data_IF_280336826684
#
_entry.id   IF_280336826684
#
_cell.length_a   1.000
_cell.length_b   1.000
_cell.length_c   1.000
_cell.angle_alpha   90.00
_cell.angle_beta   90.00
_cell.angle_gamma   90.00
#
_symmetry.space_group_name_H-M   'P 1'
#
loop_
_entity.id
_entity.type
_entity.pdbx_description
1 polymer ?
#
# COMPACT_ATOMS: atom_id res chain seq x y z
N UNK A 1 5.88 49.47 -15.11
CA UNK A 1 6.54 48.44 -15.19
C UNK A 1 6.56 47.34 -16.49
N UNK A 2 7.06 46.64 -17.30
CA UNK A 2 6.99 46.20 -18.07
C UNK A 2 6.95 44.61 -17.78
N UNK A 3 5.65 43.71 -18.59
CA UNK A 3 5.72 42.80 -18.12
C UNK A 3 6.41 41.88 -18.72
N UNK A 4 7.62 41.33 -17.83
CA UNK A 4 8.33 40.46 -18.09
C UNK A 4 8.03 38.85 -18.48
N UNK A 5 8.11 38.49 -19.35
CA UNK A 5 7.51 37.13 -19.61
C UNK A 5 8.68 36.44 -19.07
N UNK A 6 8.03 34.87 -18.60
CA UNK A 6 8.95 33.94 -18.31
C UNK A 6 9.42 33.22 -19.26
N UNK A 7 10.25 32.47 -19.27
CA UNK A 7 10.82 31.08 -20.20
C UNK A 7 10.16 29.81 -19.28
N UNK A 8 10.07 28.82 -20.33
CA UNK A 8 9.42 27.34 -19.75
C UNK A 8 10.49 27.23 -18.36
N UNK A 9 11.82 27.48 -18.42
CA UNK A 9 12.88 27.00 -17.66
C UNK A 9 12.35 27.61 -16.44
N UNK A 10 12.13 28.82 -16.69
CA UNK A 10 12.16 29.87 -15.22
C UNK A 10 10.95 29.48 -14.42
N UNK A 11 9.64 29.12 -15.25
CA UNK A 11 8.34 28.34 -14.84
C UNK A 11 8.66 27.30 -14.00
N UNK A 12 9.55 25.82 -14.80
CA UNK A 12 9.78 25.05 -14.29
C UNK A 12 10.55 25.35 -13.11
N UNK A 13 11.41 26.27 -12.78
CA UNK A 13 11.96 26.01 -11.75
C UNK A 13 11.33 26.89 -10.54
N UNK A 14 10.53 27.56 -10.84
CA UNK A 14 9.50 28.39 -9.66
C UNK A 14 8.30 27.55 -9.30
N UNK A 15 8.00 26.50 -10.17
CA UNK A 15 7.06 25.59 -9.79
C UNK A 15 7.49 24.16 -9.09
N UNK A 16 8.89 24.27 -9.42
CA UNK A 16 9.73 23.08 -9.17
C UNK A 16 9.22 21.41 -9.94
N UNK A 17 8.98 22.24 -11.12
CA UNK A 17 8.16 21.09 -12.26
C UNK A 17 8.93 20.54 -13.72
N UNK A 18 9.05 19.56 -13.95
CA UNK A 18 9.46 19.57 -15.41
C UNK A 18 9.52 20.47 -16.59
N UNK A 19 10.12 20.95 -17.64
CA UNK A 19 9.37 20.87 -18.60
C UNK A 19 8.65 20.34 -19.32
N UNK A 20 9.43 19.46 -19.58
CA UNK A 20 8.90 18.25 -20.14
C UNK A 20 7.04 17.62 -19.81
N UNK A 21 6.92 18.41 -18.25
CA UNK A 21 5.73 18.32 -17.72
C UNK A 21 4.69 19.22 -18.22
N UNK A 22 5.55 20.63 -18.39
CA UNK A 22 4.66 21.55 -19.07
C UNK A 22 4.24 21.70 -20.12
N UNK A 23 5.00 20.78 -21.27
CA UNK A 23 5.04 20.68 -22.46
C UNK A 23 3.87 19.34 -22.66
N UNK A 24 3.84 18.90 -21.68
CA UNK A 24 2.62 17.21 -21.98
C UNK A 24 0.74 17.98 -21.64
N UNK A 25 1.22 19.16 -20.58
CA UNK A 25 0.28 19.79 -20.10
C UNK A 25 -0.28 20.62 -21.07
N UNK A 26 0.43 21.38 -21.73
CA UNK A 26 0.37 21.97 -23.04
C UNK A 26 -0.45 21.50 -23.88
N UNK A 27 -0.11 20.17 -24.38
CA UNK A 27 -0.85 19.07 -25.38
C UNK A 27 -1.90 18.51 -25.11
N UNK A 28 -2.17 18.40 -23.66
CA UNK A 28 -3.18 17.53 -23.38
C UNK A 28 -4.65 19.17 -22.84
N UNK A 29 -4.09 20.66 -23.50
CA UNK A 29 -4.85 21.21 -23.48
C UNK A 29 -5.10 22.38 -22.13
N UNK A 30 -4.77 21.69 -21.54
CA UNK A 30 -4.94 22.31 -20.15
C UNK A 30 -4.20 24.04 -20.00
N UNK A 31 -3.71 24.58 -20.32
CA UNK A 31 -3.61 25.95 -20.89
C UNK A 31 -2.62 25.93 -22.04
N UNK A 32 -2.56 27.62 -22.31
CA UNK A 32 -2.63 27.59 -23.97
C UNK A 32 -1.24 28.80 -23.51
N UNK A 33 -0.22 28.72 -24.69
CA UNK A 33 1.09 30.17 -24.32
C UNK A 33 1.35 30.40 -25.69
N UNK A 34 1.58 31.92 -25.22
CA UNK A 34 1.51 32.24 -26.57
C UNK A 34 3.08 31.72 -27.63
N UNK A 35 3.20 31.79 -28.48
CA UNK A 35 4.45 31.97 -28.74
C UNK A 35 4.91 33.34 -29.56
N UNK A 36 6.49 33.64 -29.49
CA UNK A 36 6.94 34.69 -30.41
C UNK A 36 7.14 34.42 -31.79
N UNK A 37 7.47 35.26 -32.75
CA UNK A 37 7.92 34.97 -33.99
C UNK A 37 8.71 33.95 -34.28
N UNK A 38 9.65 34.04 -33.23
CA UNK A 38 10.72 33.19 -33.40
C UNK A 38 10.49 31.60 -32.65
N UNK A 39 8.86 30.94 -32.97
CA UNK A 39 8.87 30.00 -31.80
C UNK A 39 8.99 29.48 -30.25
N UNK A 40 9.67 30.79 -29.92
CA UNK A 40 10.14 30.29 -28.51
C UNK A 40 8.61 30.68 -27.86
N UNK A 41 8.29 29.55 -26.30
CA UNK A 41 7.56 29.84 -25.84
C UNK A 41 7.84 31.05 -24.72
N UNK A 42 6.97 31.73 -24.59
CA UNK A 42 6.59 32.64 -23.80
C UNK A 42 5.15 32.79 -22.22
N UNK A 43 5.74 32.84 -21.73
CA UNK A 43 4.97 32.68 -20.15
C UNK A 43 4.28 34.19 -19.47
N UNK A 44 3.43 34.61 -19.22
CA UNK A 44 3.00 36.01 -18.82
C UNK A 44 2.61 35.21 -17.12
N UNK A 45 2.27 36.08 -16.17
CA UNK A 45 1.94 36.45 -14.65
C UNK A 45 0.67 35.26 -14.74
N UNK A 46 -0.46 35.55 -15.61
CA UNK A 46 -1.84 34.81 -16.03
C UNK A 46 -1.09 33.50 -16.42
N UNK A 47 -0.59 33.02 -17.53
CA UNK A 47 -0.45 31.64 -17.59
C UNK A 47 0.51 31.03 -16.20
N UNK A 48 1.71 31.65 -15.08
CA UNK A 48 1.97 31.24 -14.50
C UNK A 48 0.70 30.62 -13.10
N UNK A 49 -0.30 31.52 -12.84
CA UNK A 49 -1.53 31.23 -12.06
C UNK A 49 -1.93 30.17 -12.64
N UNK A 50 -2.20 29.90 -14.12
CA UNK A 50 -3.28 29.07 -14.40
C UNK A 50 -2.40 27.60 -14.28
N UNK A 51 -0.61 27.75 -14.77
CA UNK A 51 -0.14 26.13 -14.06
C UNK A 51 -0.38 26.23 -12.87
N UNK A 52 0.24 26.94 -11.84
CA UNK A 52 -0.34 26.81 -10.57
C UNK A 52 -1.27 26.11 -10.10
N UNK A 53 -2.46 26.69 -10.71
CA UNK A 53 -3.81 26.02 -10.06
C UNK A 53 -3.72 24.25 -10.89
N UNK A 54 -3.22 23.99 -12.13
CA UNK A 54 -3.13 22.50 -12.17
C UNK A 54 -2.14 22.11 -11.57
N UNK A 55 -0.76 22.50 -11.32
CA UNK A 55 -0.33 21.99 -10.17
C UNK A 55 -0.75 21.22 -8.69
N UNK A 56 -1.56 22.49 -8.32
CA UNK A 56 -2.40 22.24 -7.50
C UNK A 56 -3.12 21.01 -7.16
N UNK A 57 -3.88 20.99 -7.86
CA UNK A 57 -5.20 19.88 -8.23
C UNK A 57 -4.55 18.60 -8.62
N UNK A 58 -3.13 18.63 -9.45
CA UNK A 58 -2.23 17.80 -9.45
C UNK A 58 -1.66 17.02 -7.86
N UNK A 59 -1.22 17.88 -7.41
CA UNK A 59 -0.84 17.57 -5.96
C UNK A 59 -2.13 16.71 -5.18
N UNK A 60 -3.05 17.23 -5.22
CA UNK A 60 -4.12 16.33 -4.87
C UNK A 60 -4.41 14.95 -5.74
N UNK A 61 -3.46 15.14 -6.56
CA UNK A 61 -4.18 13.71 -7.25
C UNK A 61 -5.04 13.39 -8.49
N UNK A 62 -5.20 14.22 -8.70
CA UNK A 62 -6.21 14.69 -9.97
C UNK A 62 -5.82 14.58 -10.90
N UNK A 63 -6.32 13.64 -11.78
CA UNK A 63 -5.77 12.88 -12.98
C UNK A 63 -6.21 14.77 -14.05
N UNK A 64 -5.27 14.18 -14.78
CA UNK A 64 -5.03 15.22 -16.13
C UNK A 64 -6.76 15.61 -16.86
N UNK A 65 -7.13 14.68 -17.35
CA UNK A 65 -8.50 14.53 -17.86
C UNK A 65 -9.23 15.35 -17.06
N UNK A 66 -9.38 14.68 -15.65
CA UNK A 66 -10.37 15.03 -14.63
C UNK A 66 -9.78 17.11 -14.71
N UNK A 67 -8.84 17.55 -14.04
CA UNK A 67 -8.85 18.73 -14.35
C UNK A 67 -9.31 19.72 -15.71
N UNK A 68 -9.30 18.82 -17.07
CA UNK A 68 -9.84 19.59 -17.89
C UNK A 68 -10.80 19.55 -18.47
N UNK A 69 -11.55 18.86 -17.96
CA UNK A 69 -13.17 18.96 -17.35
C UNK A 69 -13.72 19.95 -16.68
N UNK A 70 -12.72 20.27 -15.95
CA UNK A 70 -13.24 21.44 -14.66
C UNK A 70 -13.43 23.08 -15.19
N UNK A 71 -13.36 23.51 -16.58
CA UNK A 71 -14.05 24.08 -17.12
C UNK A 71 -15.47 24.49 -17.98
N UNK A 72 -15.98 23.20 -17.58
CA UNK A 72 -16.93 22.83 -18.13
C UNK A 72 -18.15 22.54 -17.12
N UNK A 73 -17.79 22.13 -15.56
CA UNK A 73 -18.47 21.86 -15.14
C UNK A 73 -19.52 22.86 -14.24
N UNK A 74 -20.87 22.01 -13.90
CA UNK A 74 -21.75 22.52 -12.94
C UNK A 74 -21.68 22.84 -11.78
N UNK A 75 -22.06 23.88 -11.00
CA UNK A 75 -21.60 23.82 -9.11
C UNK A 75 -21.61 22.24 -8.47
N UNK A 76 -22.97 21.41 -9.17
CA UNK A 76 -23.27 20.23 -8.66
C UNK A 76 -22.45 19.42 -8.75
N UNK A 77 -21.88 19.62 -9.62
CA UNK A 77 -20.71 18.27 -10.75
C UNK A 77 -19.66 18.48 -9.85
N UNK A 78 -19.06 20.12 -9.64
CA UNK A 78 -18.07 20.15 -8.62
C UNK A 78 -18.23 19.81 -7.13
N UNK A 79 -19.04 19.60 -6.68
CA UNK A 79 -18.96 19.24 -5.09
C UNK A 79 -19.15 17.78 -5.15
N UNK A 80 -20.14 16.91 -6.28
CA UNK A 80 -19.63 15.32 -6.40
C UNK A 80 -18.75 15.18 -6.47
N UNK A 81 -17.63 15.81 -7.78
CA UNK A 81 -15.86 15.66 -7.78
C UNK A 81 -15.50 16.19 -6.50
N UNK A 82 -15.47 17.19 -5.52
CA UNK A 82 -15.13 17.02 -4.09
C UNK A 82 -14.93 15.92 -3.38
N UNK A 83 -16.59 15.45 -3.19
CA UNK A 83 -16.82 14.52 -2.41
C UNK A 83 -15.80 13.21 -2.75
N UNK A 84 -16.11 12.76 -4.21
CA UNK A 84 -15.24 11.50 -4.61
C UNK A 84 -13.62 11.25 -4.52
N UNK A 85 -13.37 12.79 -4.23
CA UNK A 85 -11.81 13.18 -4.46
C UNK A 85 -11.20 12.65 -3.16
N UNK A 86 -12.15 13.32 -2.05
CA UNK A 86 -12.35 12.92 -0.66
C UNK A 86 -12.22 11.32 -0.17
N UNK A 87 -13.40 10.79 -0.64
CA UNK A 87 -13.33 9.33 -0.63
C UNK A 87 -12.18 8.37 -1.42
N UNK A 88 -12.17 9.15 -1.94
CA UNK A 88 -10.41 8.27 -2.81
C UNK A 88 -9.32 8.35 -1.90
N UNK A 89 -9.45 10.08 -1.03
CA UNK A 89 -7.63 9.80 -0.44
C UNK A 89 -8.00 9.18 0.88
N UNK A 90 -9.60 8.73 1.56
CA UNK A 90 -9.41 8.51 2.72
C UNK A 90 -9.67 6.77 2.19
N UNK A 91 -9.48 6.52 0.68
CA UNK A 91 -9.36 5.15 1.24
C UNK A 91 -7.78 4.84 0.84
N UNK A 92 -6.84 5.96 -0.07
CA UNK A 92 -5.49 5.60 0.14
C UNK A 92 -4.65 5.66 1.29
N UNK A 93 -5.20 6.25 2.29
CA UNK A 93 -5.26 6.21 4.04
C UNK A 93 -5.44 5.23 4.74
N UNK A 94 -6.70 4.45 4.28
CA UNK A 94 -6.61 2.89 5.02
C UNK A 94 -5.74 2.32 4.15
N UNK A 95 -5.77 2.21 3.43
CA UNK A 95 -4.85 1.38 2.57
C UNK A 95 -3.13 1.20 3.08
N UNK A 96 -2.71 2.31 3.20
CA UNK A 96 -1.77 2.79 3.93
C UNK A 96 -1.59 2.57 5.24
N UNK A 97 -2.43 2.63 6.36
CA UNK A 97 -2.45 2.17 7.57
C UNK A 97 -2.77 1.31 7.19
N UNK A 98 -3.05 0.06 6.38
CA UNK A 98 -2.89 -1.55 6.13
C UNK A 98 -1.32 -1.34 6.45
N UNK A 99 -0.84 -1.54 5.30
CA UNK A 99 0.85 -1.32 5.02
C UNK A 99 1.58 -1.22 6.05
N UNK A 100 1.25 -0.34 6.84
CA UNK A 100 2.25 0.09 7.89
C UNK A 100 2.55 -0.78 8.94
N UNK A 101 0.85 -1.37 9.61
CA UNK A 101 0.45 -2.27 10.34
C UNK A 101 1.60 -3.66 9.96
N UNK A 102 1.09 -4.41 8.64
CA UNK A 102 1.64 -5.13 8.19
C UNK A 102 3.86 -5.00 8.55
N UNK A 103 4.11 -3.72 7.96
CA UNK A 103 5.60 -3.81 8.55
C UNK A 103 5.56 -3.78 10.02
N UNK A 104 5.23 -3.10 10.62
CA UNK A 104 5.12 -3.00 12.01
C UNK A 104 5.44 -4.73 12.76
N UNK A 105 4.23 -5.50 11.91
CA UNK A 105 4.17 -6.94 12.44
C UNK A 105 5.77 -7.52 12.08
N UNK A 106 6.13 -7.57 10.59
CA UNK A 106 7.58 -8.02 9.93
C UNK A 106 8.27 -7.70 11.03
N UNK A 107 8.55 -6.35 11.65
CA UNK A 107 9.36 -6.06 12.58
C UNK A 107 9.63 -6.83 13.66
N UNK A 108 7.80 -6.73 14.20
CA UNK A 108 8.18 -7.65 15.86
C UNK A 108 8.72 -8.88 15.38
N UNK A 109 8.34 -9.18 14.31
CA UNK A 109 8.65 -10.99 14.46
C UNK A 109 10.19 -10.75 13.63
N UNK A 110 10.90 -10.09 13.67
CA UNK A 110 12.09 -10.33 13.54
C UNK A 110 12.60 -9.53 14.75
N UNK A 111 12.35 -8.92 15.52
CA UNK A 111 12.92 -8.70 16.51
C UNK A 111 12.55 -10.21 17.69
N UNK A 112 11.38 -10.62 17.96
CA UNK A 112 11.22 -11.92 18.31
C UNK A 112 12.19 -12.94 17.89
N UNK A 113 12.47 -12.95 16.27
CA UNK A 113 13.46 -13.83 15.94
C UNK A 113 15.22 -13.76 16.71
N UNK A 114 15.19 -11.89 16.72
CA UNK A 114 16.46 -11.87 17.31
C UNK A 114 16.63 -11.87 18.42
N UNK A 115 16.12 -12.56 19.44
CA UNK A 115 15.98 -12.60 21.38
C UNK A 115 16.03 -14.10 21.41
N UNK A 116 15.22 -14.80 20.58
CA UNK A 116 15.19 -16.16 20.15
C UNK A 116 16.29 -17.17 19.77
N UNK A 117 17.37 -16.12 18.97
CA UNK A 117 18.49 -16.16 18.75
C UNK A 117 20.14 -16.18 19.79
N UNK A 118 19.67 -15.10 20.89
CA UNK A 118 20.25 -14.95 22.10
C UNK A 118 19.86 -15.56 23.42
N UNK A 119 18.86 -16.08 23.33
CA UNK A 119 18.39 -16.41 24.68
C UNK A 119 16.90 -17.76 23.64
N UNK A 120 17.50 -18.65 23.45
CA UNK A 120 16.85 -20.13 23.00
C UNK A 120 16.07 -20.74 24.08
N UNK A 121 14.70 -21.53 23.79
CA UNK A 121 13.79 -21.69 24.52
C UNK A 121 12.77 -20.96 25.58
N UNK A 122 12.77 -20.13 25.52
CA UNK A 122 11.79 -19.27 26.11
C UNK A 122 10.54 -19.55 26.18
N UNK A 123 10.17 -19.90 27.52
CA UNK A 123 8.67 -20.15 27.96
C UNK A 123 7.74 -19.40 27.38
N UNK A 124 6.61 -19.74 27.00
CA UNK A 124 5.36 -18.61 26.58
C UNK A 124 4.17 -19.17 25.99
N UNK A 125 3.41 -18.77 26.12
CA UNK A 125 2.06 -18.71 25.15
C UNK A 125 1.85 -17.98 24.08
N UNK A 126 1.46 -19.11 23.25
CA UNK A 126 0.99 -18.82 22.17
C UNK A 126 0.40 -17.51 21.72
N UNK A 127 -0.09 -16.15 20.96
CA UNK A 127 -1.06 -15.29 21.11
C UNK A 127 -2.40 -15.60 20.08
N UNK A 128 -2.09 -16.55 19.71
CA UNK A 128 -3.36 -17.57 18.95
C UNK A 128 -3.77 -18.75 19.55
N UNK A 129 -5.05 -19.16 19.10
CA UNK A 129 -5.84 -19.95 19.49
C UNK A 129 -5.68 -21.33 18.83
N UNK A 130 -5.83 -21.03 17.37
CA UNK A 130 -6.32 -22.18 16.41
C UNK A 130 -5.45 -22.16 15.43
N UNK A 131 -4.86 -23.24 14.85
CA UNK A 131 -4.45 -23.69 13.81
C UNK A 131 -5.20 -25.13 12.81
N UNK A 132 -5.50 -23.87 11.57
CA UNK A 132 -6.13 -25.34 10.65
C UNK A 132 -5.72 -25.75 9.78
N UNK A 133 -6.17 -26.58 8.88
CA UNK A 133 -5.64 -27.07 7.80
C UNK A 133 -5.80 -25.99 6.46
N UNK A 134 -4.71 -26.12 5.85
CA UNK A 134 -4.11 -25.44 4.81
C UNK A 134 -4.65 -25.90 3.77
N UNK A 135 -5.64 -25.62 2.48
CA UNK A 135 -5.03 -26.17 1.28
C UNK A 135 -5.34 -24.90 0.21
N UNK A 136 -3.69 -24.77 -0.06
CA UNK A 136 -3.53 -24.09 -1.49
C UNK A 136 -4.41 -23.45 -2.50
N UNK A 137 -5.46 -24.32 -2.45
CA UNK A 137 -6.63 -24.05 -3.44
C UNK A 137 -7.38 -22.92 -3.03
N UNK A 138 -8.16 -23.20 -2.15
CA UNK A 138 -8.96 -22.18 -2.00
C UNK A 138 -8.40 -20.40 -1.51
N UNK A 139 -8.92 -19.90 -2.75
CA UNK A 139 -9.09 -18.60 -2.84
C UNK A 139 -8.83 -17.60 -1.22
N UNK A 140 -9.66 -17.96 -0.50
CA UNK A 140 -10.26 -17.27 0.72
C UNK A 140 -8.62 -16.88 1.54
N UNK A 141 -8.18 -18.33 2.07
CA UNK A 141 -6.95 -19.00 2.91
C UNK A 141 -5.44 -17.84 1.90
N UNK A 142 -5.23 -18.73 0.53
CA UNK A 142 -4.32 -18.06 -0.21
C UNK A 142 -4.19 -16.34 -0.09
N UNK A 143 -5.77 -15.67 0.14
CA UNK A 143 -5.65 -13.98 -0.08
C UNK A 143 -5.06 -13.67 1.86
N UNK A 144 -5.80 -14.60 2.76
CA UNK A 144 -4.97 -14.61 3.99
C UNK A 144 -3.39 -14.72 3.90
N UNK A 145 -3.18 -15.27 3.47
CA UNK A 145 -1.72 -15.68 3.21
C UNK A 145 -0.77 -14.57 2.57
N UNK A 146 -1.21 -14.24 1.34
CA UNK A 146 -0.70 -12.82 0.72
C UNK A 146 -0.58 -11.73 1.62
N UNK A 147 -1.80 -11.54 2.44
CA UNK A 147 -2.24 -10.21 3.72
C UNK A 147 -1.22 -10.39 4.87
N UNK A 148 -0.57 -11.33 5.27
CA UNK A 148 0.26 -11.48 6.18
C UNK A 148 0.53 -13.33 6.19
N UNK A 149 2.25 -13.39 5.59
CA UNK A 149 2.44 -14.64 5.47
C UNK A 149 2.92 -15.51 7.22
N UNK A 150 2.86 -14.26 8.28
CA UNK A 150 3.17 -14.84 9.64
C UNK A 150 1.90 -15.54 9.84
N UNK A 151 0.73 -15.84 9.38
CA UNK A 151 -0.64 -16.50 9.96
C UNK A 151 0.09 -18.24 9.25
N UNK A 152 0.93 -18.23 8.58
CA UNK A 152 1.33 -19.78 8.07
C UNK A 152 2.16 -20.06 8.90
N UNK A 153 1.99 -21.66 9.18
CA UNK A 153 2.50 -22.60 10.04
C UNK A 153 2.57 -23.94 9.65
N UNK A 154 3.85 -24.29 10.18
CA UNK A 154 4.12 -26.11 9.67
C UNK A 154 3.82 -26.60 10.88
N UNK A 155 2.74 -27.70 11.15
CA UNK A 155 2.76 -28.43 12.35
C UNK A 155 3.17 -30.12 12.11
N UNK A 156 4.01 -30.80 13.38
CA UNK A 156 4.44 -31.98 13.14
C UNK A 156 4.30 -32.30 14.78
N UNK A 157 3.83 -33.45 14.56
CA UNK A 157 3.58 -34.27 15.74
C UNK A 157 4.77 -35.19 15.71
N UNK A 158 5.10 -34.99 16.81
CA UNK A 158 6.26 -35.81 17.43
C UNK A 158 6.26 -37.43 17.35
N UNK A 159 5.12 -37.80 17.95
CA UNK A 159 5.06 -39.09 18.16
C UNK A 159 4.34 -39.72 16.76
N UNK A 160 4.11 -39.03 15.28
CA UNK A 160 3.63 -39.73 14.28
C UNK A 160 5.00 -39.60 13.27
N UNK A 161 4.78 -40.61 12.43
CA UNK A 161 5.59 -41.15 11.33
C UNK A 161 5.22 -40.15 10.05
N UNK A 162 4.16 -39.17 10.25
CA UNK A 162 3.51 -38.41 9.32
C UNK A 162 4.47 -37.40 9.40
N UNK A 163 4.49 -36.58 8.12
CA UNK A 163 5.08 -36.01 7.22
C UNK A 163 4.33 -34.53 8.04
N UNK A 164 4.98 -33.84 8.31
CA UNK A 164 4.12 -32.41 9.05
C UNK A 164 3.29 -31.80 8.40
N UNK A 165 2.17 -31.25 8.79
CA UNK A 165 1.05 -30.99 8.43
C UNK A 165 1.49 -29.13 7.93
N UNK A 166 0.91 -28.58 6.85
CA UNK A 166 0.79 -27.41 6.42
C UNK A 166 -0.71 -26.90 7.71
N UNK A 167 -0.55 -25.50 7.99
CA UNK A 167 -1.59 -25.16 8.69
C UNK A 167 -1.63 -23.15 8.57
N UNK A 168 -3.13 -22.85 8.46
CA UNK A 168 -3.03 -21.47 9.10
C UNK A 168 -3.66 -21.33 10.46
N UNK A 169 -2.61 -20.30 11.12
CA UNK A 169 -3.45 -19.26 12.25
C UNK A 169 -4.89 -18.57 11.90
N UNK A 170 -5.65 -19.28 12.69
CA UNK A 170 -7.26 -18.65 12.55
C UNK A 170 -7.89 -17.68 13.95
N UNK A 171 -8.58 -16.58 13.64
CA UNK A 171 -9.04 -15.81 15.15
C UNK A 171 -10.71 -17.08 15.85
N UNK A 172 -10.38 -16.74 17.10
CA UNK A 172 -11.16 -17.75 17.67
C UNK A 172 -12.55 -17.51 17.08
N UNK A 173 -13.15 -16.51 16.16
CA UNK A 173 -14.44 -16.27 15.53
C UNK A 173 -14.46 -16.75 14.35
N UNK A 174 -13.43 -17.01 13.82
CA UNK A 174 -13.47 -17.91 12.05
C UNK A 174 -13.86 -18.70 11.77
N UNK A 175 -14.85 -18.89 11.24
CA UNK A 175 -16.19 -20.13 10.64
C UNK A 175 -14.55 -21.02 9.89
N UNK A 176 -15.07 -22.29 10.46
CA UNK A 176 -13.65 -23.67 10.05
C UNK A 176 -14.91 -24.31 10.48
N UNK A 177 -14.52 -25.84 9.39
CA UNK A 177 -14.89 -27.04 10.20
C UNK A 177 -14.18 -27.64 11.29
N UNK A 178 -14.44 -28.46 12.45
CA UNK A 178 -13.56 -28.91 13.13
C UNK A 178 -12.76 -30.45 12.75
N UNK A 179 -13.33 -30.45 11.33
CA UNK A 179 -12.11 -31.22 10.67
C UNK A 179 -10.93 -30.72 10.32
N UNK A 180 -11.15 -29.52 9.65
CA UNK A 180 -9.83 -28.77 9.48
C UNK A 180 -8.80 -28.26 10.21
N UNK A 181 -8.93 -28.31 11.75
CA UNK A 181 -8.59 -27.86 13.12
C UNK A 181 -7.35 -29.45 13.52
N UNK A 182 -5.98 -28.55 13.33
CA UNK A 182 -4.77 -28.98 13.39
C UNK A 182 -4.48 -29.45 14.60
N UNK A 183 -4.35 -28.03 15.35
CA UNK A 183 -3.96 -27.26 16.89
C UNK A 183 -4.96 -26.44 17.32
N UNK A 184 -5.19 -26.76 18.95
CA UNK A 184 -5.87 -25.81 19.26
C UNK A 184 -4.58 -25.79 20.92
N UNK A 185 -4.54 -24.37 21.31
CA UNK A 185 -3.84 -23.73 22.57
C UNK A 185 -5.18 -23.90 23.47
N UNK A 186 -4.93 -25.20 24.39
CA UNK A 186 -4.99 -25.63 25.80
C UNK A 186 -5.08 -24.38 26.78
N UNK A 187 -5.92 -24.06 27.27
CA UNK A 187 -5.92 -22.94 28.91
C UNK A 187 -4.62 -23.48 29.97
N UNK A 188 -3.78 -23.16 30.15
CA UNK A 188 -2.87 -23.21 31.43
C UNK A 188 -1.71 -24.26 30.46
N UNK A 189 -1.75 -24.40 29.11
CA UNK A 189 -0.80 -25.10 28.95
C UNK A 189 0.90 -23.75 28.67
N UNK A 190 1.53 -24.43 28.57
CA UNK A 190 3.14 -23.56 28.27
C UNK A 190 3.29 -24.17 26.98
N UNK A 191 3.87 -23.26 26.41
CA UNK A 191 5.12 -23.50 24.89
C UNK A 191 6.20 -23.45 25.23
N UNK A 192 7.68 -24.16 24.65
CA UNK A 192 8.51 -23.63 24.46
C UNK A 192 9.12 -22.95 22.68
N UNK A 193 9.59 -21.70 23.33
CA UNK A 193 9.72 -21.21 21.56
C UNK A 193 11.17 -21.33 21.33
N UNK A 194 11.46 -21.82 20.33
CA UNK A 194 13.14 -22.02 19.95
C UNK A 194 13.35 -21.65 18.15
N UNK A 195 14.21 -21.21 17.94
CA UNK A 195 14.73 -20.98 16.69
C UNK A 195 14.85 -22.55 16.10
N UNK A 196 14.52 -22.35 14.76
CA UNK A 196 14.92 -23.98 14.21
C UNK A 196 15.29 -23.44 12.03
N UNK A 197 16.63 -23.74 12.24
CA UNK A 197 16.80 -23.62 10.80
C UNK A 197 16.18 -24.54 9.98
N UNK A 198 15.05 -24.19 8.90
CA UNK A 198 14.82 -24.76 7.73
C UNK A 198 15.86 -25.19 6.99
N UNK A 199 16.17 -26.90 7.02
CA UNK A 199 16.58 -26.85 5.63
C UNK A 199 15.83 -27.23 3.95
N UNK A 200 15.69 -26.31 3.33
CA UNK A 200 15.01 -26.48 2.14
C UNK A 200 15.60 -27.47 1.15
N UNK A 201 15.21 -28.43 1.15
CA UNK A 201 15.50 -29.40 0.06
C UNK A 201 14.98 -29.11 -1.19
N UNK A 202 15.37 -28.99 -2.28
CA UNK A 202 15.71 -28.64 -3.44
C UNK A 202 15.18 -29.82 -4.08
N UNK A 203 13.84 -30.41 -3.69
CA UNK A 203 13.33 -31.31 -5.48
C UNK A 203 13.69 -30.86 -6.38
#
# INVERSE_FOLDING_TARGET
>A
MGKKNLTIGEISEILNITPSTLRFWEKENLFHVSKKSNHYRTYTNTDLIDIADILYYRNLGVPVKDIRAFSSLELSEYDQFLENQERELNKKIEEYQQMLLRSQSLKRNYYRLLRLLVNPFILETPDFHHVISWDFREKERIRQYVSDPSYYVWCKDTNSEISGRKGLIVSENSSYSRSDLIWENRPGSRYISFPVKAMIEND
#
